data_IF_867704929710
#
_entry.id   IF_867704929710
#
_cell.length_a   1.000
_cell.length_b   1.000
_cell.length_c   1.000
_cell.angle_alpha   90.00
_cell.angle_beta   90.00
_cell.angle_gamma   90.00
#
_symmetry.space_group_name_H-M   'P 1'
#
loop_
_entity.id
_entity.type
_entity.pdbx_description
1 polymer ?
#
# COMPACT_ATOMS: atom_id res chain seq x y z
N UNK A 1 -3.85 5.31 -29.58
CA UNK A 1 -3.39 4.27 -28.22
C UNK A 1 -3.27 5.36 -27.00
N UNK A 2 -3.86 4.27 -25.88
CA UNK A 2 -4.03 4.67 -24.90
C UNK A 2 -2.87 4.70 -24.34
N UNK A 3 -2.13 5.76 -23.32
CA UNK A 3 -0.98 5.56 -22.95
C UNK A 3 -0.97 6.15 -21.42
N UNK A 4 -0.13 5.62 -20.39
CA UNK A 4 -0.35 6.84 -19.17
C UNK A 4 0.17 8.16 -19.11
N UNK A 5 0.05 8.46 -18.18
CA UNK A 5 -0.33 9.98 -18.10
C UNK A 5 -1.06 10.60 -19.20
N UNK A 6 -1.95 10.34 -20.47
CA UNK A 6 -2.29 10.66 -21.29
C UNK A 6 -3.99 11.54 -21.02
N UNK A 7 -4.06 12.72 -21.12
CA UNK A 7 -5.63 13.24 -20.68
C UNK A 7 -6.79 12.99 -21.34
N UNK A 8 -7.55 12.77 -21.29
CA UNK A 8 -8.96 12.69 -22.10
C UNK A 8 -10.38 13.18 -21.37
N UNK A 9 -11.22 14.23 -22.12
CA UNK A 9 -12.09 14.09 -22.31
C UNK A 9 -13.14 13.00 -22.04
N UNK A 10 -13.92 12.14 -21.28
CA UNK A 10 -14.58 11.18 -21.04
C UNK A 10 -15.97 11.16 -20.94
N UNK A 11 -16.92 10.17 -21.29
CA UNK A 11 -18.31 10.37 -20.74
C UNK A 11 -18.59 9.26 -19.94
N UNK A 12 -19.39 9.33 -18.75
CA UNK A 12 -19.51 7.84 -17.63
C UNK A 12 -20.76 7.00 -18.51
N UNK A 13 -20.24 6.13 -18.60
CA UNK A 13 -21.26 4.81 -19.25
C UNK A 13 -22.02 4.37 -17.79
N UNK A 14 -21.98 4.05 -17.08
CA UNK A 14 -22.31 3.69 -15.67
C UNK A 14 -21.37 3.66 -14.39
N UNK A 15 -22.75 3.81 -12.96
CA UNK A 15 -21.67 3.99 -12.06
C UNK A 15 -22.09 2.92 -11.26
N UNK A 16 -20.66 1.91 -10.55
CA UNK A 16 -20.65 0.69 -9.49
C UNK A 16 -20.48 1.12 -8.62
N UNK A 17 -20.68 -0.20 -7.51
CA UNK A 17 -20.30 0.32 -6.21
C UNK A 17 -18.83 0.50 -6.08
N UNK A 18 -17.52 0.31 -6.80
CA UNK A 18 -16.22 0.43 -6.81
C UNK A 18 -15.73 1.76 -7.93
N UNK A 19 -16.57 2.37 -8.11
CA UNK A 19 -16.12 3.31 -9.31
C UNK A 19 -16.71 3.75 -10.69
N UNK A 20 -16.75 4.46 -11.57
CA UNK A 20 -17.39 4.52 -12.98
C UNK A 20 -16.49 3.78 -13.97
N UNK A 21 -17.27 3.37 -15.09
CA UNK A 21 -17.18 3.11 -15.96
C UNK A 21 -17.02 4.35 -17.01
N UNK A 22 -16.49 4.41 -18.04
CA UNK A 22 -16.57 5.66 -18.91
C UNK A 22 -15.87 5.55 -20.18
N UNK A 23 -16.29 5.82 -21.15
CA UNK A 23 -15.95 5.94 -22.87
C UNK A 23 -14.91 6.95 -22.95
N UNK A 24 -13.95 6.39 -23.47
CA UNK A 24 -12.68 6.88 -24.04
C UNK A 24 -12.50 7.11 -25.53
N UNK A 25 -13.38 7.65 -26.08
CA UNK A 25 -13.06 7.55 -28.34
C UNK A 25 -13.69 5.98 -27.95
N UNK A 26 -14.48 5.43 -27.99
CA UNK A 26 -15.16 4.40 -27.74
C UNK A 26 -14.67 3.57 -27.39
N UNK A 27 -13.20 3.67 -26.75
CA UNK A 27 -13.02 2.27 -25.52
C UNK A 27 -13.19 2.52 -24.28
N UNK A 28 -13.46 1.65 -23.37
CA UNK A 28 -14.17 1.76 -22.10
C UNK A 28 -12.91 1.85 -21.47
N UNK A 29 -13.09 2.68 -20.23
CA UNK A 29 -11.84 3.40 -19.57
C UNK A 29 -12.53 2.82 -17.71
N UNK A 30 -12.24 3.12 -16.67
CA UNK A 30 -12.26 2.54 -15.13
C UNK A 30 -11.81 3.81 -13.96
N UNK A 31 -12.85 4.18 -13.68
CA UNK A 31 -11.96 5.18 -12.72
C UNK A 31 -12.94 4.93 -11.16
N UNK A 32 -11.58 4.45 -10.67
CA UNK A 32 -11.93 4.11 -8.89
C UNK A 32 -12.62 4.97 -8.42
N UNK A 33 -13.41 4.34 -7.58
CA UNK A 33 -14.11 5.08 -6.59
C UNK A 33 -13.29 6.46 -6.13
N UNK A 34 -12.04 5.94 -5.33
CA UNK A 34 -10.99 6.68 -4.99
C UNK A 34 -10.15 8.01 -5.74
N UNK A 35 -10.65 7.53 -7.40
CA UNK A 35 -10.26 8.35 -8.12
C UNK A 35 -11.28 9.47 -8.84
N UNK A 36 -12.44 9.67 -8.07
CA UNK A 36 -13.62 10.59 -8.76
C UNK A 36 -13.67 11.18 -6.91
N UNK A 37 -13.82 12.12 -6.62
CA UNK A 37 -14.18 12.92 -5.44
C UNK A 37 -15.11 13.02 -4.82
N UNK A 38 -16.56 12.63 -5.50
CA UNK A 38 -18.09 12.57 -5.21
C UNK A 38 -18.12 11.09 -4.10
N UNK A 39 -17.16 10.47 -4.12
CA UNK A 39 -16.86 9.10 -3.33
C UNK A 39 -16.56 9.79 -1.49
N UNK A 40 -16.28 10.69 -1.68
CA UNK A 40 -15.83 11.19 -0.09
C UNK A 40 -15.83 12.57 0.34
N UNK A 41 -15.96 13.23 -1.09
CA UNK A 41 -16.26 14.48 -0.83
C UNK A 41 -17.95 14.73 -0.37
N UNK A 42 -18.53 15.32 0.31
CA UNK A 42 -20.20 16.08 0.00
C UNK A 42 -19.97 17.21 -0.37
N UNK A 43 -19.73 17.65 -0.79
CA UNK A 43 -19.43 18.55 -1.58
C UNK A 43 -19.14 18.97 -3.43
N UNK A 44 -18.97 17.90 -3.44
CA UNK A 44 -19.05 17.00 -5.05
C UNK A 44 -20.10 16.16 -5.35
N UNK A 45 -20.76 16.96 -6.37
CA UNK A 45 -22.14 15.91 -6.77
C UNK A 45 -21.50 14.24 -7.45
N UNK A 46 -22.41 13.48 -6.67
CA UNK A 46 -22.22 12.26 -7.24
C UNK A 46 -22.16 12.12 -9.03
N UNK A 47 -21.22 11.47 -9.60
CA UNK A 47 -20.99 11.31 -11.05
C UNK A 47 -22.23 10.20 -11.37
N UNK A 48 -23.07 10.64 -12.79
CA UNK A 48 -23.90 10.13 -13.22
C UNK A 48 -23.89 9.39 -14.51
N UNK A 49 -24.56 8.52 -14.69
CA UNK A 49 -24.10 8.38 -16.42
C UNK A 49 -24.18 8.98 -17.57
N UNK A 50 -23.94 9.44 -18.57
CA UNK A 50 -23.85 10.52 -19.23
C UNK A 50 -22.61 12.08 -18.68
N UNK A 51 -22.68 12.05 -17.58
CA UNK A 51 -21.35 12.99 -17.13
C UNK A 51 -20.31 13.31 -18.24
N UNK A 52 -19.52 13.77 -18.00
CA UNK A 52 -18.64 14.56 -18.77
C UNK A 52 -17.30 14.23 -17.67
N UNK A 53 -16.31 14.20 -18.06
CA UNK A 53 -15.33 14.46 -17.03
C UNK A 53 -14.32 14.12 -17.42
N UNK A 54 -12.67 15.24 -17.08
CA UNK A 54 -11.78 15.51 -17.80
C UNK A 54 -11.05 14.58 -16.92
N UNK A 55 -10.35 13.78 -17.00
CA UNK A 55 -9.05 12.83 -16.57
C UNK A 55 -7.94 12.22 -16.88
N UNK A 56 -7.42 11.61 -16.48
CA UNK A 56 -5.36 11.36 -16.92
C UNK A 56 -5.86 9.78 -16.59
N UNK A 57 -4.94 9.18 -17.75
CA UNK A 57 -4.90 8.10 -17.48
C UNK A 57 -3.24 7.35 -16.64
N UNK A 58 -3.65 6.51 -15.64
CA UNK A 58 -2.85 6.13 -14.66
C UNK A 58 -2.47 4.56 -14.98
N UNK A 59 -3.11 3.75 -15.63
CA UNK A 59 -2.23 2.79 -16.15
C UNK A 59 -3.27 1.54 -17.00
N UNK A 60 -2.41 2.23 -18.45
CA UNK A 60 -2.79 1.78 -19.64
C UNK A 60 -2.48 0.16 -19.58
N UNK A 61 -1.82 -0.15 -18.90
CA UNK A 61 -2.19 -1.95 -18.89
C UNK A 61 -2.92 -3.04 -18.40
N UNK A 62 -3.72 -2.17 -17.75
CA UNK A 62 -4.85 -2.63 -17.47
C UNK A 62 -6.14 -2.98 -18.52
N UNK A 63 -6.97 -3.91 -18.21
CA UNK A 63 -8.26 -3.65 -18.71
C UNK A 63 -9.55 -3.83 -18.30
N UNK A 64 -10.21 -2.89 -18.49
CA UNK A 64 -10.28 -1.51 -18.57
C UNK A 64 -8.96 -0.65 -18.21
N UNK A 65 -8.31 0.35 -19.18
CA UNK A 65 -7.15 1.11 -18.19
C UNK A 65 -7.87 1.70 -17.31
N UNK A 66 -6.66 2.11 -16.57
CA UNK A 66 -7.23 2.81 -14.83
C UNK A 66 -6.97 4.62 -15.18
N UNK A 67 -8.55 5.16 -14.67
CA UNK A 67 -8.37 6.38 -15.26
C UNK A 67 -8.57 7.27 -13.60
N UNK A 68 -7.63 8.68 -13.36
CA UNK A 68 -8.44 9.36 -12.09
C UNK A 68 -8.94 10.91 -12.87
N UNK A 69 -9.92 11.19 -12.40
CA UNK A 69 -10.56 12.82 -12.27
C UNK A 69 -10.19 13.78 -11.54
N UNK A 70 -9.22 13.16 -10.80
CA UNK A 70 -8.63 13.82 -9.38
C UNK A 70 -7.63 14.97 -10.22
N UNK A 71 -7.97 16.22 -9.85
CA UNK A 71 -7.13 17.17 -10.06
C UNK A 71 -5.62 17.39 -10.07
N UNK A 72 -5.06 16.72 -8.94
CA UNK A 72 -3.53 16.53 -7.93
C UNK A 72 -2.80 15.26 -9.32
N UNK A 73 -3.68 14.45 -9.53
CA UNK A 73 -3.22 13.26 -11.04
C UNK A 73 -3.04 14.31 -11.89
N UNK A 74 -4.09 14.37 -12.62
CA UNK A 74 -3.82 15.16 -13.80
C UNK A 74 -2.56 16.11 -13.91
N UNK A 75 -2.58 17.17 -12.84
CA UNK A 75 -1.07 18.04 -12.91
C UNK A 75 -0.02 16.85 -12.13
N UNK A 76 -0.37 15.89 -11.28
CA UNK A 76 1.03 14.77 -11.72
C UNK A 76 1.10 14.34 -12.68
N UNK A 77 0.45 13.90 -13.53
CA UNK A 77 0.81 13.30 -15.25
C UNK A 77 1.22 14.43 -16.07
N UNK A 78 0.83 15.72 -15.73
CA UNK A 78 1.66 17.10 -16.65
C UNK A 78 2.83 17.35 -16.37
N UNK A 79 3.53 16.88 -14.98
CA UNK A 79 4.57 17.04 -14.48
C UNK A 79 6.02 16.07 -15.01
N UNK A 80 5.26 15.03 -14.80
CA UNK A 80 6.25 13.65 -15.43
C UNK A 80 6.32 14.01 -16.74
N UNK A 81 5.01 14.53 -17.97
CA UNK A 81 5.64 14.27 -19.31
C UNK A 81 6.31 15.75 -19.55
N UNK A 82 6.46 16.70 -18.56
CA UNK A 82 7.33 18.11 -18.53
C UNK A 82 8.96 17.45 -17.88
N UNK A 83 9.08 16.43 -17.26
CA UNK A 83 10.12 16.02 -16.88
C UNK A 83 10.82 14.86 -17.09
N UNK A 84 10.00 13.88 -18.81
CA UNK A 84 10.41 13.42 -19.53
C UNK A 84 11.31 13.93 -20.33
N UNK A 85 10.56 15.15 -20.73
CA UNK A 85 11.08 16.12 -21.73
C UNK A 85 12.94 16.33 -21.55
N UNK A 86 13.04 16.26 -20.16
CA UNK A 86 14.64 16.94 -19.67
C UNK A 86 15.71 16.11 -18.71
N UNK A 87 14.90 14.90 -18.93
CA UNK A 87 15.81 13.57 -18.48
C UNK A 87 16.69 13.17 -19.63
N UNK A 88 16.22 13.38 -21.09
CA UNK A 88 16.49 13.40 -22.56
C UNK A 88 17.97 13.78 -22.25
N UNK A 89 18.52 14.82 -21.95
CA UNK A 89 19.66 15.60 -22.20
C UNK A 89 20.98 15.74 -21.39
N UNK A 90 21.00 14.48 -20.05
CA UNK A 90 21.59 14.56 -18.97
C UNK A 90 22.18 13.01 -18.65
N UNK A 91 22.22 12.29 -19.46
CA UNK A 91 23.00 11.24 -19.43
C UNK A 91 24.52 11.31 -19.71
N UNK A 92 25.42 11.87 -19.11
CA UNK A 92 26.91 11.42 -18.68
C UNK A 92 27.66 12.41 -17.47
N UNK A 93 27.93 11.05 -16.51
CA UNK A 93 28.83 11.39 -15.77
C UNK A 93 28.63 10.37 -14.86
N UNK A 94 29.71 8.98 -14.74
CA UNK A 94 30.54 8.75 -14.23
C UNK A 94 30.41 8.21 -12.30
N UNK A 95 31.27 6.84 -12.21
CA UNK A 95 30.89 6.34 -11.30
C UNK A 95 31.72 6.19 -10.07
N UNK A 96 31.66 6.56 -8.63
CA UNK A 96 32.49 5.89 -7.86
C UNK A 96 31.90 6.41 -6.33
N UNK A 97 30.52 6.49 -5.61
CA UNK A 97 29.98 6.49 -4.21
C UNK A 97 29.89 5.34 -3.63
N UNK A 98 29.78 4.99 -2.38
CA UNK A 98 29.29 3.81 -1.55
C UNK A 98 28.29 3.95 -1.93
N UNK A 99 27.26 2.56 -2.65
CA UNK A 99 26.02 2.50 -3.12
C UNK A 99 25.24 1.92 -1.29
N UNK A 100 25.08 2.77 -0.78
CA UNK A 100 24.07 2.15 0.24
C UNK A 100 23.02 1.55 -0.07
N UNK A 101 22.91 0.50 0.30
CA UNK A 101 22.29 -0.81 -0.98
C UNK A 101 20.78 -0.72 -0.26
N UNK A 102 20.25 -0.05 -1.38
CA UNK A 102 18.54 0.10 -1.46
C UNK A 102 18.04 -1.00 -1.22
N UNK A 103 17.27 -1.61 0.02
CA UNK A 103 16.72 -2.77 0.42
C UNK A 103 15.51 -2.70 -0.72
N UNK A 104 15.16 -4.07 -1.23
CA UNK A 104 14.16 -4.23 -2.08
C UNK A 104 12.65 -3.78 -1.11
N UNK A 105 11.31 -3.48 -1.40
CA UNK A 105 10.04 -3.62 -1.12
C UNK A 105 10.10 -5.31 -0.05
N UNK A 106 10.55 -6.16 -1.38
CA UNK A 106 10.94 -7.15 -0.18
C UNK A 106 11.82 -7.39 1.07
N UNK A 107 12.86 -6.81 0.63
CA UNK A 107 13.31 -6.31 1.77
C UNK A 107 12.69 -5.68 3.13
N UNK A 108 11.99 -4.90 2.74
CA UNK A 108 11.44 -4.59 3.90
C UNK A 108 10.47 -5.32 4.71
N UNK A 109 10.03 -6.30 4.00
CA UNK A 109 8.57 -7.32 4.75
C UNK A 109 9.49 -8.51 5.76
N UNK A 110 10.77 -8.31 4.69
CA UNK A 110 11.28 -9.75 5.73
C UNK A 110 11.83 -8.86 6.81
N UNK A 111 12.86 -7.80 6.69
CA UNK A 111 12.63 -7.12 7.74
C UNK A 111 11.93 -6.73 8.90
N UNK A 112 11.22 -6.46 8.47
CA UNK A 112 9.51 -6.18 9.27
C UNK A 112 9.43 -7.19 10.73
N UNK A 113 9.69 -8.64 9.62
CA UNK A 113 8.85 -9.75 10.08
C UNK A 113 9.89 -10.15 11.18
N UNK A 114 11.59 -10.16 11.09
CA UNK A 114 12.64 -10.83 11.66
C UNK A 114 12.80 -9.88 12.76
N UNK A 115 12.38 -8.54 12.60
CA UNK A 115 13.02 -7.41 13.83
C UNK A 115 11.94 -6.81 14.80
N UNK A 116 10.43 -7.16 14.48
CA UNK A 116 9.24 -7.17 14.91
C UNK A 116 9.47 -5.21 15.18
N UNK A 117 9.76 -4.86 13.78
CA UNK A 117 10.01 -3.11 13.71
C UNK A 117 9.52 -2.78 12.67
N UNK A 118 9.37 -1.49 12.34
CA UNK A 118 9.28 -0.88 11.19
C UNK A 118 9.84 0.13 11.14
N UNK A 119 10.55 0.09 9.84
CA UNK A 119 11.85 1.08 10.02
C UNK A 119 12.85 1.57 11.45
N UNK A 120 13.30 -0.08 11.80
CA UNK A 120 13.77 0.25 13.29
C UNK A 120 12.97 0.60 14.56
N UNK A 121 11.84 1.20 14.34
CA UNK A 121 10.60 1.55 15.66
C UNK A 121 9.98 0.53 15.88
N UNK A 122 10.28 -0.33 17.26
CA UNK A 122 10.07 -1.45 17.86
C UNK A 122 8.17 -1.33 18.45
N UNK A 123 7.80 -2.33 18.95
CA UNK A 123 6.64 -2.92 19.29
C UNK A 123 6.89 -1.80 20.72
N UNK A 124 5.48 -1.35 21.40
CA UNK A 124 5.59 -1.05 22.48
C UNK A 124 5.86 0.60 22.06
N UNK A 125 6.47 1.28 21.15
CA UNK A 125 7.27 2.70 20.86
C UNK A 125 5.72 3.63 20.61
N UNK A 126 6.11 4.91 21.54
CA UNK A 126 4.70 5.85 21.58
C UNK A 126 4.57 6.19 19.91
N UNK A 127 3.20 7.17 19.68
CA UNK A 127 2.90 7.18 18.61
C UNK A 127 3.41 8.26 18.13
N UNK A 128 4.68 9.47 18.89
CA UNK A 128 5.28 10.74 18.57
C UNK A 128 6.44 9.53 17.87
N UNK A 129 6.97 8.56 17.97
CA UNK A 129 7.94 7.87 17.60
C UNK A 129 7.50 7.22 16.17
N UNK A 130 6.73 7.14 15.92
CA UNK A 130 5.93 5.97 14.68
C UNK A 130 5.65 7.43 13.67
N UNK A 131 5.44 8.67 13.75
CA UNK A 131 5.18 9.74 13.17
C UNK A 131 6.88 10.76 12.63
N UNK A 132 7.46 10.57 13.36
CA UNK A 132 8.92 11.23 13.47
C UNK A 132 9.65 10.07 11.81
N UNK A 133 9.26 8.89 12.00
CA UNK A 133 10.16 7.93 10.70
C UNK A 133 9.13 7.94 9.80
N UNK A 134 7.45 7.47 9.64
CA UNK A 134 6.75 7.31 9.02
C UNK A 134 5.74 9.00 8.31
N UNK A 135 6.18 10.15 9.02
CA UNK A 135 5.95 11.45 8.72
C UNK A 135 4.59 11.68 9.28
N UNK A 136 4.15 12.93 9.12
CA UNK A 136 2.50 13.29 9.38
C UNK A 136 1.04 12.67 8.90
N UNK A 137 0.99 11.86 7.76
CA UNK A 137 0.12 11.87 7.02
C UNK A 137 -0.29 10.35 7.26
N UNK A 138 -1.47 10.29 8.81
CA UNK A 138 -2.30 9.61 9.14
C UNK A 138 -3.71 10.03 9.35
N UNK A 139 -4.56 8.82 9.85
CA UNK A 139 -5.88 8.55 10.10
C UNK A 139 -5.42 8.07 11.48
N UNK A 140 -5.82 8.82 12.83
CA UNK A 140 -6.39 8.41 14.31
C UNK A 140 -7.72 8.03 14.33
N UNK A 141 -7.90 6.34 14.71
CA UNK A 141 -9.52 6.39 15.08
C UNK A 141 -9.36 6.58 16.99
N UNK A 142 -9.76 7.43 17.77
CA UNK A 142 -9.41 7.29 19.24
C UNK A 142 -10.19 6.86 19.75
N UNK A 143 -10.55 5.55 20.82
CA UNK A 143 -11.73 5.60 21.54
C UNK A 143 -11.20 4.85 22.70
N UNK A 144 -11.31 5.86 23.31
CA UNK A 144 -10.94 5.98 25.16
C UNK A 144 -9.20 5.63 25.35
N UNK A 145 -9.07 3.97 26.13
CA UNK A 145 -7.66 4.10 26.15
C UNK A 145 -6.79 3.26 24.59
N UNK A 146 -7.51 3.19 23.72
CA UNK A 146 -7.12 2.74 22.83
C UNK A 146 -7.34 3.79 21.16
N UNK A 147 -6.49 3.94 20.60
CA UNK A 147 -6.05 4.32 19.62
C UNK A 147 -5.94 3.14 18.47
N UNK A 148 -6.31 3.44 17.01
CA UNK A 148 -5.62 2.60 15.92
C UNK A 148 -5.22 3.91 14.94
N UNK A 149 -4.03 4.25 14.42
CA UNK A 149 -3.49 4.98 13.61
C UNK A 149 -3.20 4.10 12.11
N UNK A 150 -3.76 4.90 10.95
CA UNK A 150 -3.32 4.20 9.72
C UNK A 150 -3.17 5.35 9.00
N UNK A 151 -1.55 4.52 8.59
CA UNK A 151 -0.60 5.16 7.56
C UNK A 151 -0.51 4.72 6.22
N UNK A 152 -1.88 4.29 5.54
CA UNK A 152 -2.34 3.32 4.40
C UNK A 152 -1.58 1.88 4.66
N UNK A 153 -0.49 1.52 4.30
CA UNK A 153 0.65 0.38 4.23
C UNK A 153 0.72 -0.22 5.72
N UNK A 154 0.64 0.97 6.50
CA UNK A 154 1.33 0.37 8.07
C UNK A 154 0.09 0.95 8.61
N UNK A 155 -0.59 0.07 9.54
CA UNK A 155 -1.70 0.56 10.74
C UNK A 155 -1.03 0.15 11.90
N UNK A 156 -1.52 0.65 12.94
CA UNK A 156 -0.55 0.53 14.70
C UNK A 156 -1.99 0.93 15.66
N UNK A 157 -2.32 -0.33 16.25
CA UNK A 157 -2.56 -0.45 17.29
C UNK A 157 -2.12 0.06 18.69
N UNK A 158 -2.47 1.11 19.38
CA UNK A 158 -1.85 1.65 20.74
C UNK A 158 -3.28 1.50 21.82
N UNK A 159 -2.53 1.11 23.02
CA UNK A 159 -3.15 1.25 24.35
C UNK A 159 -2.65 2.27 25.17
N UNK A 160 -3.41 3.30 25.97
CA UNK A 160 -3.37 3.60 26.96
C UNK A 160 -3.17 3.88 27.93
N UNK A 161 -2.11 3.25 29.04
CA UNK A 161 -1.69 2.74 29.96
C UNK A 161 -1.23 4.16 31.36
N UNK A 162 -1.43 4.24 32.68
CA UNK A 162 -1.22 5.23 33.31
C UNK A 162 -1.11 6.54 32.56
N UNK A 163 -1.88 6.65 31.30
CA UNK A 163 -1.85 8.13 31.22
C UNK A 163 -0.86 8.02 29.77
N UNK A 164 0.13 7.31 29.54
CA UNK A 164 0.94 6.94 28.36
C UNK A 164 0.71 5.90 27.17
N UNK A 165 0.43 6.58 26.26
CA UNK A 165 0.57 5.42 24.62
C UNK A 165 1.44 4.48 24.32
N UNK A 166 1.11 3.56 24.15
CA UNK A 166 2.33 2.60 23.54
C UNK A 166 1.83 1.39 22.50
N UNK A 167 2.58 1.45 21.36
CA UNK A 167 2.10 0.45 20.37
C UNK A 167 1.75 -0.71 20.81
N UNK A 168 0.64 -1.56 20.47
CA UNK A 168 0.78 -3.23 21.30
C UNK A 168 0.42 -4.02 20.23
N UNK A 169 -0.05 -3.47 18.61
CA UNK A 169 0.40 -4.84 17.54
C UNK A 169 0.64 -3.58 16.25
N UNK A 170 1.38 -3.54 15.02
CA UNK A 170 1.48 -3.04 13.89
C UNK A 170 1.19 -4.22 12.85
N UNK A 171 1.05 -3.83 11.83
CA UNK A 171 0.42 -4.49 10.58
C UNK A 171 0.92 -3.89 9.22
N UNK A 172 1.36 -4.76 8.56
CA UNK A 172 1.41 -4.01 6.78
C UNK A 172 0.41 -5.20 6.36
N UNK A 173 0.12 -4.16 5.80
CA UNK A 173 -1.68 -4.20 5.20
C UNK A 173 -1.47 -4.34 3.66
N UNK A 174 -0.57 -5.56 3.26
CA UNK A 174 0.00 -5.74 1.96
C UNK A 174 -1.37 -6.09 0.98
N UNK A 175 -2.68 -6.55 1.38
CA UNK A 175 -3.91 -6.42 0.56
C UNK A 175 -4.12 -5.16 0.15
N UNK A 176 -3.18 -4.35 0.70
CA UNK A 176 -4.30 -2.79 0.37
C UNK A 176 -3.16 -2.49 -1.29
N UNK A 177 -2.14 -3.09 -1.15
CA UNK A 177 -1.28 -2.48 -2.40
C UNK A 177 -2.10 -2.87 -4.06
N UNK A 178 -2.54 -4.25 -4.31
CA UNK A 178 -3.38 -4.21 -5.46
C UNK A 178 -4.50 -3.59 -5.62
N UNK A 179 -5.09 -3.14 -4.94
CA UNK A 179 -6.42 -2.17 -4.87
C UNK A 179 -5.75 -0.73 -5.41
N UNK A 180 -4.32 -0.71 -6.08
CA UNK A 180 -4.27 0.42 -6.64
C UNK A 180 -4.36 1.92 -5.95
N UNK A 181 -4.74 1.78 -4.85
CA UNK A 181 -4.74 3.23 -4.20
C UNK A 181 -3.33 4.02 -3.92
N UNK A 182 -3.67 5.18 -4.14
CA UNK A 182 -2.35 6.06 -4.20
C UNK A 182 -1.99 5.93 -3.32
N UNK A 183 -0.63 6.73 -2.50
CA UNK A 183 -0.63 6.93 -0.72
C UNK A 183 -0.59 6.37 -0.34
N UNK A 184 -1.04 4.53 -0.11
CA UNK A 184 -0.69 3.77 0.40
C UNK A 184 0.42 3.16 0.88
N UNK A 185 1.67 3.94 0.54
CA UNK A 185 2.90 3.74 1.00
C UNK A 185 3.14 4.92 1.62
N UNK A 186 3.29 5.06 2.26
CA UNK A 186 4.14 6.00 3.50
C UNK A 186 5.64 6.69 2.57
N UNK A 187 5.79 8.22 2.33
CA UNK A 187 6.44 7.97 1.40
C UNK A 187 8.21 7.67 2.05
N UNK A 188 8.66 8.29 3.09
CA UNK A 188 9.71 6.94 4.21
C UNK A 188 9.81 5.82 3.73
N UNK A 189 8.88 5.32 3.68
CA UNK A 189 9.30 3.91 3.24
C UNK A 189 9.43 3.71 1.41
N UNK A 190 8.87 4.51 0.55
CA UNK A 190 8.93 4.41 -0.98
C UNK A 190 11.06 4.78 -1.23
N UNK A 191 11.16 6.20 -0.06
CA UNK A 191 12.38 6.55 -0.17
C UNK A 191 13.49 5.55 0.62
N UNK A 192 12.99 4.91 1.32
CA UNK A 192 14.05 3.63 1.59
C UNK A 192 13.92 2.70 0.94
N UNK A 193 13.14 1.95 0.11
CA UNK A 193 13.07 0.77 -0.11
C UNK A 193 12.26 0.52 -1.64
N UNK A 194 12.19 1.59 -2.22
CA UNK A 194 11.63 2.01 -3.47
C UNK A 194 10.31 1.23 -3.51
N UNK A 195 9.88 1.05 -4.78
CA UNK A 195 8.05 0.88 -5.08
C UNK A 195 8.47 -0.33 -4.23
N UNK A 196 6.98 -0.36 -4.56
CA UNK A 196 6.36 -1.51 -3.63
C UNK A 196 5.74 -2.24 -4.43
N UNK A 197 5.72 -3.82 -4.72
CA UNK A 197 4.76 -4.70 -5.47
C UNK A 197 3.52 -5.19 -4.78
N UNK A 198 2.70 -4.97 -6.16
CA UNK A 198 0.98 -4.85 -6.06
C UNK A 198 0.81 -6.38 -5.73
N UNK A 199 1.42 -7.10 -5.60
CA UNK A 199 1.26 -8.75 -5.16
C UNK A 199 2.98 -9.49 -4.55
N UNK A 200 2.79 -9.85 -2.93
CA UNK A 200 3.82 -9.94 -2.82
C UNK A 200 3.54 -12.27 -2.23
N UNK A 201 4.72 -12.55 -2.91
CA UNK A 201 4.76 -13.89 -3.13
C UNK A 201 5.22 -14.70 -2.15
N UNK A 202 4.33 -15.57 -1.47
CA UNK A 202 5.26 -16.17 0.13
C UNK A 202 6.34 -17.21 -0.46
N UNK A 203 6.52 -17.89 -1.64
CA UNK A 203 7.69 -18.32 -1.71
C UNK A 203 8.84 -17.52 -1.67
N UNK A 204 9.04 -16.26 -2.77
CA UNK A 204 10.13 -15.76 -2.95
C UNK A 204 10.22 -15.09 -1.48
N UNK A 205 9.25 -14.27 -0.60
CA UNK A 205 9.70 -14.00 1.01
C UNK A 205 10.13 -14.92 1.69
N UNK A 206 9.83 -16.45 1.40
CA UNK A 206 9.99 -17.17 2.45
C UNK A 206 11.15 -17.63 2.08
N UNK A 207 11.74 -17.81 1.18
CA UNK A 207 13.51 -18.08 0.75
C UNK A 207 14.47 -17.11 0.80
N UNK A 208 14.12 -15.70 0.74
CA UNK A 208 14.47 -14.57 1.22
C UNK A 208 14.96 -14.80 2.89
N UNK A 209 13.42 -14.20 4.01
CA UNK A 209 13.85 -14.77 4.86
C UNK A 209 15.08 -15.67 5.43
N UNK A 210 14.65 -17.24 4.78
CA UNK A 210 15.42 -18.51 5.55
C UNK A 210 16.78 -17.60 4.56
N UNK A 211 16.93 -17.23 4.09
CA UNK A 211 18.39 -16.88 3.40
C UNK A 211 19.43 -15.91 4.85
N UNK A 212 18.21 -14.95 5.14
CA UNK A 212 18.41 -14.28 6.23
C UNK A 212 18.77 -15.05 7.91
N UNK A 213 18.11 -16.24 7.54
CA UNK A 213 18.26 -16.83 8.96
C UNK A 213 16.95 -16.85 9.63
N UNK A 214 16.07 -16.57 9.34
CA UNK A 214 14.42 -16.76 9.91
C UNK A 214 13.96 -17.94 9.58
N UNK A 215 12.76 -18.53 10.28
CA UNK A 215 12.11 -19.61 10.54
C UNK A 215 10.66 -19.66 10.49
N UNK A 216 10.26 -19.83 9.58
CA UNK A 216 8.68 -20.09 9.67
C UNK A 216 8.07 -21.39 9.74
N UNK A 217 7.46 -21.17 11.41
CA UNK A 217 6.43 -22.02 11.57
C UNK A 217 4.80 -22.17 11.23
N UNK A 218 4.17 -22.78 10.57
CA UNK A 218 2.75 -22.79 10.09
C UNK A 218 1.83 -22.97 11.61
N UNK A 219 0.96 -22.18 11.34
CA UNK A 219 0.25 -22.18 13.05
C UNK A 219 -1.32 -22.18 12.76
N UNK A 220 -0.99 -23.81 13.12
CA UNK A 220 -2.19 -25.07 13.17
C UNK A 220 -3.28 -24.52 13.47
N UNK A 221 -4.68 -24.85 12.79
CA UNK A 221 -6.20 -23.87 13.83
C UNK A 221 -5.97 -22.33 13.94
N UNK A 222 -5.38 -21.54 12.45
CA UNK A 222 -5.50 -20.48 12.41
C UNK A 222 -7.16 -20.42 12.12
N UNK A 223 -7.89 -19.50 13.21
CA UNK A 223 -9.32 -19.48 12.73
C UNK A 223 -9.75 -18.50 11.91
N UNK A 224 -8.62 -18.44 10.72
CA UNK A 224 -8.94 -16.88 9.56
C UNK A 224 -9.06 -17.85 8.53
N UNK A 225 -10.69 -17.52 8.23
CA UNK A 225 -11.20 -16.40 6.96
C UNK A 225 -10.88 -16.84 5.80
N UNK A 226 -10.27 -18.07 5.39
CA UNK A 226 -9.50 -18.75 4.67
C UNK A 226 -8.27 -17.63 4.41
N UNK A 227 -7.10 -17.71 5.14
CA UNK A 227 -5.87 -17.48 5.26
C UNK A 227 -5.10 -18.12 5.75
N UNK A 228 -3.90 -18.79 5.69
CA UNK A 228 -2.94 -19.59 6.37
C UNK A 228 -2.25 -18.49 7.08
N UNK A 229 -1.73 -19.11 8.67
CA UNK A 229 -0.93 -18.15 9.19
C UNK A 229 0.53 -18.67 9.68
N UNK A 230 1.74 -18.23 8.95
CA UNK A 230 2.69 -19.01 9.60
C UNK A 230 3.19 -17.74 10.67
N UNK A 231 4.12 -17.91 11.65
CA UNK A 231 4.75 -17.44 13.23
C UNK A 231 6.62 -17.75 12.52
N UNK A 232 7.18 -16.26 12.80
CA UNK A 232 8.51 -16.24 13.22
C UNK A 232 8.89 -16.92 14.36
N UNK A 233 9.56 -17.85 14.16
CA UNK A 233 9.93 -18.56 15.15
C UNK A 233 10.54 -17.98 16.76
N UNK A 234 11.49 -16.52 16.34
CA UNK A 234 12.12 -16.20 17.12
C UNK A 234 11.54 -14.50 17.52
N UNK A 235 11.10 -13.75 16.61
CA UNK A 235 10.66 -12.54 17.05
C UNK A 235 9.40 -12.84 17.08
N UNK A 236 8.23 -13.65 17.06
CA UNK A 236 6.63 -14.21 17.49
C UNK A 236 6.26 -13.02 16.52
N UNK A 237 6.39 -12.62 15.70
CA UNK A 237 5.29 -11.99 14.34
C UNK A 237 4.72 -13.32 13.23
N UNK A 238 3.80 -12.56 12.85
CA UNK A 238 3.00 -13.45 11.90
C UNK A 238 2.94 -13.16 11.13
N UNK A 239 2.70 -13.90 9.53
CA UNK A 239 2.29 -13.44 8.92
C UNK A 239 1.09 -14.11 7.93
N UNK A 240 0.31 -13.96 6.91
CA UNK A 240 -0.89 -13.85 6.83
C UNK A 240 -0.95 -14.65 5.21
N UNK A 241 -1.06 -15.65 4.76
CA UNK A 241 -0.95 -16.13 3.27
C UNK A 241 -2.35 -16.06 2.84
N UNK A 242 -2.55 -15.71 1.70
CA UNK A 242 -4.06 -16.29 0.91
C UNK A 242 -4.07 -17.75 0.59
N UNK A 243 -5.17 -18.37 1.36
CA UNK A 243 -5.51 -19.59 1.18
C UNK A 243 -6.48 -19.90 0.01
N UNK A 244 -6.92 -21.15 0.06
CA UNK A 244 -7.64 -21.58 -1.00
C UNK A 244 -9.24 -21.97 -0.53
N UNK A 245 -10.15 -21.31 -0.48
CA UNK A 245 -10.72 -20.51 -1.59
C UNK A 245 -9.82 -19.08 -1.09
N UNK A 246 -9.76 -18.49 -2.20
CA UNK A 246 -9.45 -16.65 -2.07
C UNK A 246 -9.87 -15.96 -1.40
N UNK A 247 -9.43 -14.69 -0.21
CA UNK A 247 -10.28 -14.07 0.54
C UNK A 247 -10.22 -13.01 -0.30
N UNK A 248 -11.20 -12.28 -0.69
CA UNK A 248 -11.34 -10.85 -1.85
C UNK A 248 -10.62 -11.11 -3.31
N UNK A 249 -10.24 -10.07 -3.71
CA UNK A 249 -9.83 -10.56 -5.23
C UNK A 249 -8.27 -10.40 -4.74
N UNK A 250 -7.83 -11.18 -4.27
CA UNK A 250 -6.42 -12.05 -3.94
C UNK A 250 -5.81 -13.21 -4.06
N UNK A 251 -5.16 -13.76 -5.39
CA UNK A 251 -4.74 -14.61 -5.88
C UNK A 251 -3.96 -15.94 -4.40
N UNK A 252 -4.20 -16.98 -3.91
CA UNK A 252 -3.53 -17.99 -3.55
C UNK A 252 -2.23 -17.99 -3.20
N UNK A 253 -1.90 -17.94 -2.13
CA UNK A 253 -0.06 -17.67 -2.36
C UNK A 253 0.32 -16.86 -1.86
N UNK A 254 0.00 -15.64 -2.29
CA UNK A 254 0.26 -14.20 -2.04
C UNK A 254 0.26 -13.90 -0.34
N UNK A 255 1.02 -13.03 -0.04
CA UNK A 255 0.90 -12.46 1.49
C UNK A 255 -0.04 -11.55 1.22
N UNK A 256 -0.96 -11.90 2.52
CA UNK A 256 -2.14 -10.72 2.82
C UNK A 256 -1.83 -9.91 3.77
N UNK A 257 -1.11 -9.73 4.97
CA UNK A 257 -0.58 -9.15 6.30
C UNK A 257 0.31 -9.54 6.76
N UNK A 258 1.22 -9.20 7.13
CA UNK A 258 2.44 -8.89 8.18
C UNK A 258 1.83 -8.45 9.63
N UNK A 259 1.52 -8.99 10.61
CA UNK A 259 1.10 -8.91 12.00
C UNK A 259 2.51 -8.63 12.85
N UNK A 260 3.03 -7.49 13.46
CA UNK A 260 4.02 -7.32 14.19
C UNK A 260 3.44 -7.18 15.86
N UNK A 261 3.86 -7.79 16.81
CA UNK A 261 3.03 -7.51 18.13
C UNK A 261 3.96 -7.67 19.13
N UNK A 262 3.49 -6.94 20.45
CA UNK A 262 4.30 -6.89 21.38
C UNK A 262 4.28 -8.02 21.90
N UNK A 263 5.51 -8.82 22.06
CA UNK A 263 5.96 -10.23 22.80
C UNK A 263 5.36 -10.05 23.89
N UNK A 264 4.27 -11.36 24.18
CA UNK A 264 3.64 -11.42 25.51
C UNK A 264 5.14 -11.56 26.55
N UNK A 265 5.13 -10.78 27.47
CA UNK A 265 5.41 -11.02 28.55
C UNK A 265 4.76 -12.60 29.35
N UNK A 266 5.90 -13.68 28.96
CA UNK A 266 5.61 -15.04 29.75
C UNK A 266 5.97 -14.54 30.99
#
# INVERSE_FOLDING_TARGET
>A
MISNEQEFDVVVLGISMVGAVVDIDGVQGFIDQTKHPSWWSSDVEPAKAGDRLHVVVLDDSRTPPRLSALRIDIENGRRVRGEGSLRAVSDLAAPGAPRRRLMSDMGFYVDAMMRNAVLGIPMGAPPEAWEAELGGEFLDDVRKSRMRRDYGLIEIAFIRNSGVWESVTASVQIHRLARGLEDVVPAPLTHAFGAFSECVWFDPFRVELEARGGRLVEVVDSSGRGATEYREAEAGTSVYVVGEPPVGDREPGSLWSIVLSRGGRS
#
